data_IF_731422556980
#
_entry.id   IF_731422556980
#
_cell.length_a   1.000
_cell.length_b   1.000
_cell.length_c   1.000
_cell.angle_alpha   90.00
_cell.angle_beta   90.00
_cell.angle_gamma   90.00
#
_symmetry.space_group_name_H-M   'P 1'
#
loop_
_entity.id
_entity.type
_entity.pdbx_description
1 polymer ?
#
# COMPACT_ATOMS: atom_id res chain seq x y z
N UNK A 1 -8.19 -25.02 -20.20
CA UNK A 1 -7.64 -23.54 -20.52
C UNK A 1 -8.16 -22.57 -19.05
N UNK A 2 -9.22 -22.70 -18.24
CA UNK A 2 -9.92 -22.46 -17.20
C UNK A 2 -8.55 -22.57 -16.07
N UNK A 3 -8.91 -23.89 -15.62
CA UNK A 3 -7.99 -23.94 -14.49
C UNK A 3 -6.02 -23.09 -14.72
N UNK A 4 -5.39 -22.58 -15.84
CA UNK A 4 -4.36 -22.43 -16.32
C UNK A 4 -4.49 -20.75 -15.73
N UNK A 5 -6.00 -20.09 -16.59
CA UNK A 5 -6.43 -18.78 -16.19
C UNK A 5 -6.91 -18.49 -14.71
N UNK A 6 -6.79 -18.89 -13.64
CA UNK A 6 -7.29 -19.44 -12.31
C UNK A 6 -6.03 -19.16 -11.78
N UNK A 7 -4.92 -19.88 -11.82
CA UNK A 7 -3.91 -20.16 -11.48
C UNK A 7 -2.86 -18.49 -11.70
N UNK A 8 -3.16 -18.32 -12.78
CA UNK A 8 -2.04 -17.15 -13.36
C UNK A 8 -2.65 -15.66 -12.27
N UNK A 9 -3.94 -15.86 -12.35
CA UNK A 9 -4.65 -14.48 -11.66
C UNK A 9 -4.47 -14.61 -10.05
N UNK A 10 -4.08 -16.23 -9.66
CA UNK A 10 -3.69 -16.31 -8.15
C UNK A 10 -2.54 -16.05 -8.13
N UNK A 11 -1.61 -16.51 -8.72
CA UNK A 11 0.23 -16.12 -8.58
C UNK A 11 0.62 -14.72 -8.69
N UNK A 12 -0.26 -13.96 -10.31
CA UNK A 12 -0.43 -12.66 -10.21
C UNK A 12 -0.94 -11.84 -8.86
N UNK A 13 -1.98 -12.18 -8.08
CA UNK A 13 -2.69 -11.77 -6.85
C UNK A 13 -1.54 -11.64 -5.83
N UNK A 14 -1.12 -13.24 -5.83
CA UNK A 14 -0.11 -13.38 -4.49
C UNK A 14 0.82 -12.49 -4.67
N UNK A 15 1.94 -12.04 -5.91
CA UNK A 15 2.85 -11.48 -6.29
C UNK A 15 2.85 -10.38 -5.71
N UNK A 16 1.83 -9.48 -6.40
CA UNK A 16 1.49 -8.20 -6.18
C UNK A 16 1.33 -7.66 -4.84
N UNK A 17 0.44 -8.32 -4.50
CA UNK A 17 -0.12 -8.45 -2.78
C UNK A 17 1.34 -8.24 -1.92
N UNK A 18 2.26 -9.26 -2.37
CA UNK A 18 3.60 -9.80 -1.15
C UNK A 18 4.61 -8.24 -1.55
N UNK A 19 4.37 -7.88 -2.71
CA UNK A 19 5.76 -6.83 -3.27
C UNK A 19 4.73 -5.52 -2.57
N UNK A 20 3.34 -5.67 -2.70
CA UNK A 20 3.12 -4.12 -2.26
C UNK A 20 3.14 -4.42 -0.42
N UNK A 21 2.69 -5.72 0.05
CA UNK A 21 2.75 -5.61 1.73
C UNK A 21 4.96 -5.17 1.93
N UNK A 22 5.49 -5.79 1.12
CA UNK A 22 7.19 -5.54 1.41
C UNK A 22 7.32 -4.36 1.15
N UNK A 23 7.15 -3.24 0.01
CA UNK A 23 6.79 -2.01 0.15
C UNK A 23 6.72 -1.55 1.21
N UNK A 24 5.20 -1.71 1.54
CA UNK A 24 4.63 -0.55 3.02
C UNK A 24 5.50 -0.92 4.02
N UNK A 25 5.76 -2.34 4.54
CA UNK A 25 6.98 -2.87 5.34
C UNK A 25 8.27 -1.82 5.51
N UNK A 26 8.85 -2.06 4.21
CA UNK A 26 9.95 -1.18 4.32
C UNK A 26 10.09 -0.14 4.35
N UNK A 27 8.77 1.05 4.06
CA UNK A 27 8.43 2.12 4.44
C UNK A 27 8.23 2.90 5.61
N UNK A 28 7.52 1.72 6.53
CA UNK A 28 7.57 1.98 7.89
C UNK A 28 8.35 1.32 8.46
N UNK A 29 9.26 0.26 8.19
CA UNK A 29 10.53 -0.30 9.34
C UNK A 29 12.05 0.98 9.00
N UNK A 30 12.25 1.63 7.76
CA UNK A 30 13.43 1.56 7.12
C UNK A 30 13.87 3.34 6.81
N UNK A 31 12.27 3.24 6.31
CA UNK A 31 12.26 4.61 5.27
C UNK A 31 11.56 5.89 6.35
N UNK A 32 10.74 6.11 6.15
CA UNK A 32 9.97 6.83 7.26
C UNK A 32 10.96 7.10 8.89
N UNK A 33 11.07 6.13 9.02
CA UNK A 33 12.01 6.15 10.47
C UNK A 33 13.34 6.65 10.14
N UNK A 34 14.10 6.58 9.05
CA UNK A 34 15.21 6.99 8.66
C UNK A 34 15.40 8.28 8.81
N UNK A 35 14.47 8.68 7.52
CA UNK A 35 14.39 10.45 7.17
C UNK A 35 13.80 11.63 8.16
N UNK A 36 13.09 10.93 9.31
CA UNK A 36 12.49 11.32 10.20
C UNK A 36 13.88 11.70 11.43
N UNK A 37 14.63 11.25 11.03
CA UNK A 37 15.93 11.51 11.89
C UNK A 37 16.70 13.00 12.02
N UNK A 38 16.32 13.15 10.46
CA UNK A 38 16.30 14.29 9.63
C UNK A 38 16.23 15.44 10.29
N UNK A 39 16.47 17.08 9.76
CA UNK A 39 16.14 18.38 10.32
C UNK A 39 14.23 18.48 9.43
N UNK A 40 13.97 19.34 9.49
CA UNK A 40 12.40 19.64 9.29
C UNK A 40 12.22 19.86 7.52
N UNK A 41 13.55 20.37 6.99
CA UNK A 41 13.41 21.08 5.54
C UNK A 41 13.93 19.79 5.25
N UNK A 42 14.74 19.14 5.39
CA UNK A 42 15.67 17.75 5.25
C UNK A 42 14.78 16.72 5.10
N UNK A 43 13.69 16.68 5.91
CA UNK A 43 12.60 15.64 6.13
C UNK A 43 11.75 15.75 4.73
N UNK A 44 11.07 16.65 4.81
CA UNK A 44 10.06 17.15 3.66
C UNK A 44 10.63 17.20 2.50
N UNK A 45 11.79 17.79 2.18
CA UNK A 45 12.97 17.46 0.84
C UNK A 45 12.99 16.04 0.26
N UNK A 46 13.45 15.66 1.06
CA UNK A 46 13.89 13.91 0.68
C UNK A 46 12.27 12.86 0.66
N UNK A 47 10.77 13.54 0.94
CA UNK A 47 9.70 12.97 0.96
C UNK A 47 9.24 13.58 -0.26
N UNK A 48 9.51 14.68 -0.42
CA UNK A 48 9.03 15.23 -2.04
C UNK A 48 10.29 14.52 -2.88
N UNK A 49 10.87 14.25 -2.82
CA UNK A 49 11.79 13.60 -3.92
C UNK A 49 11.48 12.04 -4.14
N UNK A 50 11.06 11.37 -2.77
CA UNK A 50 10.08 10.11 -3.17
C UNK A 50 8.94 10.48 -3.56
N UNK A 51 8.09 11.04 -3.43
CA UNK A 51 7.18 11.04 -3.73
C UNK A 51 6.44 11.38 -5.57
N UNK A 52 7.73 12.27 -5.99
CA UNK A 52 8.04 12.32 -7.42
C UNK A 52 8.63 11.08 -7.81
N UNK A 53 9.28 9.80 -7.62
CA UNK A 53 10.66 9.08 -7.58
C UNK A 53 9.17 7.74 -7.84
N UNK A 54 8.50 7.69 -6.81
CA UNK A 54 7.69 6.56 -6.52
C UNK A 54 6.33 6.18 -7.74
N UNK A 55 6.01 7.73 -8.57
CA UNK A 55 4.53 7.51 -9.24
C UNK A 55 5.66 7.19 -10.36
N UNK A 56 5.51 5.83 -11.05
CA UNK A 56 5.85 5.49 -12.53
C UNK A 56 5.09 3.70 -12.43
N UNK A 57 5.09 3.84 -13.44
CA UNK A 57 3.77 3.08 -14.19
C UNK A 57 3.76 1.32 -13.55
N UNK A 58 5.15 1.16 -13.15
CA UNK A 58 5.63 0.26 -12.61
C UNK A 58 5.23 -0.10 -11.45
N UNK A 59 5.36 0.90 -10.63
CA UNK A 59 4.85 1.00 -9.14
C UNK A 59 3.05 0.91 -8.80
N UNK A 60 2.34 1.94 -10.31
CA UNK A 60 1.10 1.57 -10.26
C UNK A 60 0.51 0.48 -10.42
N UNK A 61 0.74 -0.28 -11.76
CA UNK A 61 0.54 -1.91 -11.54
C UNK A 61 0.93 -2.43 -10.47
N UNK A 62 1.87 -2.62 -10.25
CA UNK A 62 2.17 -3.49 -8.69
C UNK A 62 1.18 -3.09 -7.47
N UNK A 63 1.29 -1.67 -7.53
CA UNK A 63 0.28 -1.53 -5.77
C UNK A 63 -1.34 -1.34 -6.39
N UNK A 64 -1.73 -1.13 -7.60
CA UNK A 64 -3.28 -1.20 -7.72
C UNK A 64 -4.00 -2.51 -8.06
N UNK A 65 -2.85 -3.65 -9.19
CA UNK A 65 -3.73 -4.54 -9.56
C UNK A 65 -4.26 -5.28 -8.57
N UNK A 66 -3.47 -5.56 -7.49
CA UNK A 66 -4.44 -6.26 -6.44
C UNK A 66 -5.76 -6.27 -6.10
N UNK A 67 -5.89 -4.66 -6.27
CA UNK A 67 -7.46 -4.20 -6.21
C UNK A 67 -8.37 -5.05 -7.28
N UNK A 68 -8.11 -5.20 -8.71
CA UNK A 68 -8.79 -6.11 -9.52
C UNK A 68 -8.89 -7.36 -9.24
N UNK A 69 -7.71 -8.11 -9.29
CA UNK A 69 -7.26 -9.62 -8.93
C UNK A 69 -7.06 -10.20 -7.59
N UNK A 70 -7.39 -9.67 -7.06
CA UNK A 70 -8.17 -10.54 -5.75
C UNK A 70 -9.83 -10.62 -5.49
N UNK A 71 -10.22 -9.72 -6.30
CA UNK A 71 -11.30 -9.76 -6.47
C UNK A 71 -11.99 -10.78 -7.59
N UNK A 72 -11.14 -11.15 -8.17
CA UNK A 72 -11.20 -11.95 -9.58
C UNK A 72 -10.95 -13.19 -9.48
N UNK A 73 -9.86 -13.42 -8.12
CA UNK A 73 -9.50 -14.29 -8.07
C UNK A 73 -10.69 -15.04 -6.64
N UNK A 74 -11.62 -14.08 -5.86
CA UNK A 74 -12.54 -14.68 -5.18
C UNK A 74 -14.07 -15.21 -5.90
N UNK A 75 -13.95 -14.25 -6.96
CA UNK A 75 -15.22 -14.85 -7.56
C UNK A 75 -14.67 -16.25 -8.28
N UNK A 76 -13.39 -16.21 -9.43
CA UNK A 76 -12.60 -17.99 -9.66
C UNK A 76 -12.76 -19.18 -8.35
N UNK A 77 -12.41 -18.68 -7.37
CA UNK A 77 -12.55 -19.58 -6.42
C UNK A 77 -13.90 -19.74 -5.62
N UNK A 78 -15.06 -19.01 -5.87
CA UNK A 78 -16.28 -18.97 -5.45
C UNK A 78 -17.46 -20.33 -5.15
N UNK A 79 -16.70 -21.35 -5.40
CA UNK A 79 -17.20 -22.72 -5.42
C UNK A 79 -15.79 -23.65 -4.81
N UNK A 80 -14.87 -22.57 -4.54
CA UNK A 80 -13.75 -23.75 -3.37
C UNK A 80 -14.82 -23.59 -2.02
N UNK A 81 -13.99 -24.51 -1.66
CA UNK A 81 -14.46 -24.99 0.35
C UNK A 81 -15.03 -23.56 1.21
N UNK A 82 -15.59 -23.56 2.05
CA UNK A 82 -16.05 -22.14 2.73
C UNK A 82 -14.64 -21.49 3.24
N UNK A 83 -13.92 -22.40 3.82
CA UNK A 83 -12.87 -21.59 4.14
C UNK A 83 -11.63 -20.65 3.18
N UNK A 84 -11.99 -21.73 1.91
CA UNK A 84 -11.20 -20.79 1.06
C UNK A 84 -11.68 -19.63 0.64
N UNK A 85 -12.99 -19.79 0.48
CA UNK A 85 -13.66 -18.76 -0.23
C UNK A 85 -13.26 -17.60 0.68
N UNK A 86 -14.03 -17.84 2.12
CA UNK A 86 -13.53 -16.52 3.00
C UNK A 86 -12.22 -16.19 3.20
N UNK A 87 -11.42 -16.32 3.12
CA UNK A 87 -10.41 -16.24 3.51
C UNK A 87 -9.74 -15.44 2.42
N UNK A 88 -9.61 -15.74 0.98
CA UNK A 88 -9.51 -14.83 -0.43
C UNK A 88 -10.68 -13.75 -0.32
N UNK A 89 -12.09 -13.40 -0.28
CA UNK A 89 -13.06 -12.32 0.31
C UNK A 89 -12.19 -11.68 1.21
N UNK A 90 -11.82 -11.75 2.33
CA UNK A 90 -11.36 -11.19 3.59
C UNK A 90 -10.13 -10.53 2.81
N UNK A 91 -9.26 -11.53 2.14
CA UNK A 91 -8.06 -10.59 1.62
C UNK A 91 -8.26 -9.49 0.72
N UNK A 92 -9.08 -9.80 -0.12
CA UNK A 92 -9.51 -8.71 -0.76
C UNK A 92 -10.28 -7.60 -0.56
N UNK A 93 -11.16 -7.79 0.29
CA UNK A 93 -11.71 -6.38 0.77
C UNK A 93 -10.85 -6.27 1.90
N UNK A 94 -9.53 -6.47 2.69
CA UNK A 94 -8.66 -5.56 3.68
C UNK A 94 -7.74 -4.73 2.46
N UNK A 95 -7.51 -5.41 1.49
CA UNK A 95 -6.44 -4.76 0.48
C UNK A 95 -7.14 -3.53 -0.11
N UNK A 96 -8.48 -3.44 -0.66
CA UNK A 96 -9.07 -2.93 -1.06
C UNK A 96 -9.52 -1.71 -0.37
N UNK A 97 -10.37 -1.64 0.90
CA UNK A 97 -9.97 -0.29 1.83
C UNK A 97 -8.76 -0.04 2.54
N UNK A 98 -8.34 -0.81 2.82
CA UNK A 98 -7.06 -0.38 4.01
C UNK A 98 -5.98 -0.24 2.82
N UNK A 99 -5.73 -0.67 1.75
CA UNK A 99 -4.55 -0.21 1.04
C UNK A 99 -5.36 0.80 -0.14
N UNK A 100 -6.46 0.08 -1.07
CA UNK A 100 -6.69 0.87 -2.00
C UNK A 100 -7.27 2.33 -1.63
N UNK A 101 -8.57 2.10 -0.98
CA UNK A 101 -8.98 3.77 -0.14
C UNK A 101 -8.28 4.59 0.47
N UNK A 102 -7.33 3.93 1.48
CA UNK A 102 -6.72 3.96 2.11
C UNK A 102 -5.75 5.59 1.74
N UNK A 103 -5.09 4.78 0.38
CA UNK A 103 -4.49 5.87 -0.61
C UNK A 103 -4.89 6.74 -1.23
N UNK A 104 -5.90 6.34 -1.80
CA UNK A 104 -6.30 7.07 -2.75
C UNK A 104 -7.00 8.53 -1.85
N UNK A 105 -7.62 8.00 -0.40
CA UNK A 105 -8.29 9.15 -0.02
C UNK A 105 -7.76 10.04 1.12
N UNK A 106 -6.65 9.43 1.39
CA UNK A 106 -5.57 9.94 2.95
C UNK A 106 -4.41 10.09 2.24
N UNK A 107 -3.43 8.95 1.81
CA UNK A 107 -1.53 9.14 1.75
C UNK A 107 -2.07 10.11 0.62
N UNK A 108 -2.67 9.81 -0.97
CA UNK A 108 -2.55 10.93 -1.49
C UNK A 108 -2.74 12.47 -1.56
N UNK A 109 -4.00 12.85 -0.92
CA UNK A 109 -3.83 14.03 -0.44
C UNK A 109 -2.98 14.70 0.18
N UNK A 110 -2.19 13.83 1.53
CA UNK A 110 -1.32 14.42 2.26
C UNK A 110 0.07 14.40 1.08
N UNK A 111 0.15 13.77 0.81
CA UNK A 111 1.13 14.43 -0.73
C UNK A 111 1.30 14.78 -1.52
N UNK A 112 -0.29 15.80 -2.11
CA UNK A 112 -0.39 16.43 -2.99
C UNK A 112 0.15 17.99 -1.79
N UNK A 113 -0.31 18.18 -0.89
CA UNK A 113 -0.44 18.85 -0.20
C UNK A 113 1.22 19.40 0.21
N UNK A 114 1.98 18.62 0.16
CA UNK A 114 3.47 18.49 0.17
C UNK A 114 3.99 19.08 -0.95
N UNK A 115 3.58 18.23 -2.06
CA UNK A 115 4.20 18.66 -3.16
C UNK A 115 3.81 19.98 -3.57
N UNK A 116 2.78 20.56 -3.34
CA UNK A 116 2.56 22.21 -3.75
C UNK A 116 3.41 22.93 -2.53
N UNK A 117 3.70 22.27 -1.40
CA UNK A 117 4.85 23.50 -1.09
C UNK A 117 5.78 23.77 -1.81
N UNK A 118 6.28 25.19 -1.53
CA UNK A 118 7.60 25.31 -2.13
C UNK A 118 8.42 25.98 -0.84
N UNK A 119 9.07 24.65 -0.66
CA UNK A 119 9.70 24.81 0.96
C UNK A 119 11.07 25.69 0.73
N UNK A 120 11.45 26.40 -0.13
CA UNK A 120 12.90 27.26 -0.20
C UNK A 120 11.80 28.90 0.39
N UNK A 121 10.56 29.04 0.14
CA UNK A 121 9.77 30.20 0.51
C UNK A 121 9.18 30.61 1.72
N UNK A 122 9.29 29.12 2.92
CA UNK A 122 8.55 29.11 4.13
C UNK A 122 9.95 29.49 5.11
N UNK A 123 9.49 29.93 6.44
CA UNK A 123 10.08 30.54 7.51
C UNK A 123 10.19 28.89 8.06
N UNK A 124 11.31 28.62 8.99
CA UNK A 124 11.98 28.31 9.45
C UNK A 124 10.31 27.59 10.54
N UNK A 125 9.65 28.34 10.76
CA UNK A 125 8.86 28.17 12.05
C UNK A 125 7.40 27.24 11.03
N UNK A 126 7.24 27.92 9.66
CA UNK A 126 6.29 27.11 9.17
C UNK A 126 6.77 26.06 8.24
N UNK A 127 7.84 25.57 8.35
CA UNK A 127 8.54 24.26 8.02
C UNK A 127 8.66 22.95 8.79
N UNK A 128 8.69 23.43 10.17
CA UNK A 128 8.74 22.92 11.39
C UNK A 128 6.95 22.29 11.33
N UNK A 129 6.09 23.28 11.69
CA UNK A 129 4.70 23.13 11.46
C UNK A 129 3.91 21.96 10.21
N UNK A 130 4.20 22.86 8.60
CA UNK A 130 3.87 21.79 8.36
C UNK A 130 4.88 20.31 8.20
N UNK A 131 5.85 20.03 8.91
CA UNK A 131 6.21 18.57 9.05
C UNK A 131 5.36 17.87 9.78
N UNK A 132 5.19 18.44 11.39
CA UNK A 132 4.21 17.83 12.53
C UNK A 132 2.54 17.53 12.28
N UNK A 133 2.33 18.48 10.77
CA UNK A 133 0.86 18.24 10.42
C UNK A 133 0.88 16.47 9.54
N UNK A 134 2.17 16.49 8.86
CA UNK A 134 2.14 15.76 7.26
C UNK A 134 2.30 14.69 8.31
N UNK A 135 3.94 14.65 9.01
CA UNK A 135 4.54 13.49 8.97
C UNK A 135 3.62 12.20 10.20
N UNK A 136 2.84 12.57 11.52
CA UNK A 136 1.95 12.41 12.27
C UNK A 136 1.08 11.79 11.36
N UNK A 137 0.21 12.25 10.62
CA UNK A 137 -1.22 11.82 9.93
C UNK A 137 -0.60 11.23 8.86
N UNK A 138 0.27 11.30 8.23
CA UNK A 138 1.15 10.25 6.87
C UNK A 138 1.29 8.68 7.17
N UNK A 139 2.43 8.97 8.65
CA UNK A 139 2.49 7.44 9.27
C UNK A 139 1.02 6.93 9.27
N UNK A 140 0.60 7.73 10.28
CA UNK A 140 -0.50 6.97 10.81
C UNK A 140 -1.61 6.19 9.48
N UNK A 141 -2.22 6.77 8.20
CA UNK A 141 -2.22 5.71 7.20
C UNK A 141 -1.58 5.03 6.71
N UNK A 142 -0.37 5.27 6.75
CA UNK A 142 0.66 3.92 5.93
C UNK A 142 0.91 3.19 7.01
N UNK A 143 0.63 3.16 8.21
CA UNK A 143 0.31 2.08 8.99
C UNK A 143 -0.64 1.32 9.15
N UNK A 144 -1.93 1.69 8.75
CA UNK A 144 -2.78 1.03 8.23
C UNK A 144 -2.67 0.07 6.96
N UNK A 145 -1.90 0.48 6.10
CA UNK A 145 -1.94 0.00 4.51
C UNK A 145 -0.83 -0.98 5.35
N UNK A 146 0.28 -0.93 5.72
CA UNK A 146 0.75 -2.15 6.14
C UNK A 146 0.79 -3.33 7.21
N UNK A 147 -0.58 -3.05 7.98
CA UNK A 147 -1.18 -3.76 8.51
C UNK A 147 -2.24 -5.23 7.63
N UNK A 148 -2.80 -3.67 6.98
CA UNK A 148 -3.76 -4.46 5.54
C UNK A 148 -2.96 -4.94 4.85
N UNK A 149 -2.45 -5.04 4.36
CA UNK A 149 -1.87 -5.24 2.75
C UNK A 149 -0.75 -6.80 3.51
N UNK A 150 -0.26 -6.56 4.32
CA UNK A 150 0.48 -7.56 5.25
C UNK A 150 -0.70 -8.94 5.40
N UNK A 151 -1.38 -8.52 6.29
CA UNK A 151 -2.51 -9.79 6.40
C UNK A 151 -3.37 -9.83 5.26
N UNK A 152 -3.82 -9.34 4.62
CA UNK A 152 -4.28 -9.55 2.88
C UNK A 152 -3.41 -10.78 2.31
N UNK A 153 -1.90 -10.49 2.66
CA UNK A 153 -1.07 -11.45 1.81
C UNK A 153 -0.76 -12.81 2.74
N UNK A 154 -0.96 -12.75 4.15
CA UNK A 154 -0.94 -13.71 4.56
C UNK A 154 -1.89 -14.74 4.70
N UNK A 155 -3.40 -14.15 4.72
CA UNK A 155 -4.66 -14.80 3.76
C UNK A 155 -4.45 -15.76 2.47
N UNK A 156 -4.56 -14.91 2.01
CA UNK A 156 -3.79 -15.76 0.69
C UNK A 156 -3.11 -16.87 0.35
N UNK A 157 -1.95 -16.77 0.91
CA UNK A 157 -0.74 -17.76 1.46
C UNK A 157 -1.89 -18.85 2.09
N UNK A 158 -2.78 -18.63 3.80
CA UNK A 158 -3.18 -19.66 3.89
C UNK A 158 -4.19 -20.23 3.31
N UNK A 159 -5.33 -19.24 2.24
CA UNK A 159 -6.28 -19.92 1.59
C UNK A 159 -5.90 -20.60 0.41
N UNK A 160 -4.56 -20.54 -0.27
CA UNK A 160 -3.46 -21.31 -1.03
C UNK A 160 -3.73 -22.69 -0.26
N UNK A 161 -2.82 -23.03 1.43
CA UNK A 161 -2.98 -24.05 2.05
C UNK A 161 -4.11 -25.24 1.89
N UNK A 162 -5.32 -24.49 2.00
CA UNK A 162 -6.58 -24.92 2.54
C UNK A 162 -7.19 -24.82 1.04
N UNK A 163 -7.32 -24.51 -0.12
CA UNK A 163 -7.46 -24.99 -1.21
C UNK A 163 -6.51 -26.22 -2.07
N UNK A 164 -7.95 -27.30 -1.75
CA UNK A 164 -7.19 -29.25 -2.39
C UNK A 164 -7.52 -29.00 -3.40
#
# INVERSE_FOLDING_TARGET
MEIKFKLIVLVLGVLFTGLTAGLCFTWSNAITPGIGRLDDLSFLKSFQAMNRAIINPRFLIVFFAPVVLLFLNTYLYRKADATTFWLFLSAAVLFFIGVGLITVLKNVPLNTILENSVLEDLSSVDVKRLRETFESSWNFWHMIRTITSFTAFTLLLVGILYNK
#
